data_IF_372652697654
#
_entry.id   IF_372652697654
#
_cell.length_a   1.000
_cell.length_b   1.000
_cell.length_c   1.000
_cell.angle_alpha   90.00
_cell.angle_beta   90.00
_cell.angle_gamma   90.00
#
_symmetry.space_group_name_H-M   'P 1'
#
loop_
_entity.id
_entity.type
_entity.pdbx_description
1 polymer ?
#
# COMPACT_ATOMS: atom_id res chain seq x y z
N UNK A 1 12.87 47.96 29.19
CA UNK A 1 11.68 47.02 28.65
C UNK A 1 11.87 46.33 27.90
N UNK A 2 11.63 44.75 28.42
CA UNK A 2 12.84 43.52 27.69
C UNK A 2 11.47 42.73 26.94
N UNK A 3 11.61 42.92 25.64
CA UNK A 3 10.47 42.07 24.33
C UNK A 3 11.12 40.76 24.82
N UNK A 4 10.39 39.75 25.35
CA UNK A 4 10.66 38.66 25.32
C UNK A 4 10.09 37.63 23.72
N UNK A 5 11.09 37.71 23.14
CA UNK A 5 10.82 36.94 21.87
C UNK A 5 10.34 35.40 22.30
N UNK A 6 9.27 35.27 22.36
CA UNK A 6 8.49 33.99 22.62
C UNK A 6 8.91 33.76 21.24
N UNK A 7 9.82 32.50 20.78
CA UNK A 7 9.55 31.98 19.22
C UNK A 7 9.19 30.44 19.62
N UNK A 8 7.88 30.84 19.17
CA UNK A 8 6.99 29.42 19.86
C UNK A 8 7.41 28.40 18.48
N UNK A 9 8.29 27.31 18.49
CA UNK A 9 9.14 26.62 17.70
C UNK A 9 7.77 25.64 17.21
N UNK A 10 6.68 26.05 16.57
CA UNK A 10 5.71 25.11 16.34
C UNK A 10 6.71 24.02 15.83
N UNK A 11 6.93 22.76 17.28
CA UNK A 11 6.88 21.45 16.60
C UNK A 11 5.40 21.10 16.22
N UNK A 12 5.52 21.08 14.88
CA UNK A 12 4.78 20.22 13.67
C UNK A 12 5.09 18.77 13.77
N UNK A 13 3.98 18.58 15.14
CA UNK A 13 3.79 16.51 15.70
C UNK A 13 3.13 16.29 14.36
N UNK A 14 3.46 16.39 13.32
CA UNK A 14 3.09 15.49 11.92
C UNK A 14 3.87 14.68 12.62
N UNK A 15 2.88 13.08 12.72
CA UNK A 15 4.14 12.08 12.70
C UNK A 15 4.37 11.67 11.45
N UNK A 16 5.83 11.69 11.24
CA UNK A 16 6.42 11.76 9.96
C UNK A 16 6.01 10.08 10.22
N UNK A 17 5.81 9.53 8.75
CA UNK A 17 5.09 8.23 8.60
C UNK A 17 6.59 7.83 7.80
N UNK A 18 7.00 8.15 7.63
CA UNK A 18 8.51 8.00 7.00
C UNK A 18 9.96 7.79 7.59
N UNK A 19 10.59 6.57 7.90
CA UNK A 19 11.71 6.63 8.51
C UNK A 19 12.57 5.64 7.38
N UNK A 20 13.86 6.60 6.54
CA UNK A 20 15.04 5.71 6.05
C UNK A 20 14.72 4.91 6.47
N UNK A 21 15.59 3.92 5.85
CA UNK A 21 16.28 2.19 6.17
C UNK A 21 17.67 2.83 6.63
N UNK A 22 18.58 2.46 7.51
CA UNK A 22 19.77 2.82 7.79
C UNK A 22 20.87 1.95 6.13
N UNK A 23 19.86 0.68 5.98
CA UNK A 23 20.88 -0.13 5.21
C UNK A 23 20.34 0.46 3.65
N UNK A 24 19.03 0.84 3.44
CA UNK A 24 18.72 1.36 2.24
C UNK A 24 17.85 2.40 2.16
N UNK A 25 18.87 3.85 1.63
CA UNK A 25 18.30 4.69 2.35
C UNK A 25 17.01 5.49 1.10
N UNK A 26 17.01 4.57 0.16
CA UNK A 26 16.06 5.01 -1.28
C UNK A 26 14.56 4.17 -0.72
N UNK A 27 14.70 3.76 0.52
CA UNK A 27 13.28 2.82 1.18
C UNK A 27 12.63 3.60 2.42
N UNK A 28 11.75 3.00 2.91
CA UNK A 28 11.36 3.71 4.59
C UNK A 28 11.69 1.75 5.15
N UNK A 29 12.44 2.26 6.25
CA UNK A 29 12.43 1.47 7.20
C UNK A 29 10.98 0.08 7.24
N UNK A 30 10.88 -1.31 7.29
CA UNK A 30 10.09 -1.83 7.16
C UNK A 30 9.20 -1.95 8.66
N UNK A 31 8.21 -1.97 9.03
CA UNK A 31 7.70 -2.01 10.05
C UNK A 31 6.60 -2.42 10.51
N UNK A 32 5.74 -2.77 11.38
CA UNK A 32 4.42 -3.49 11.71
C UNK A 32 3.26 -2.63 12.09
N UNK A 33 3.69 -1.20 12.20
CA UNK A 33 2.90 -0.14 13.19
C UNK A 33 1.69 0.80 12.78
N UNK A 34 1.12 -0.03 11.26
CA UNK A 34 0.32 0.59 10.49
C UNK A 34 0.40 2.03 10.14
N UNK A 35 1.63 2.25 9.30
CA UNK A 35 2.10 3.62 8.84
C UNK A 35 1.46 3.90 8.04
N UNK A 36 0.84 3.34 7.13
CA UNK A 36 0.18 3.58 5.89
C UNK A 36 1.16 4.09 4.64
N UNK A 37 2.17 3.23 4.63
CA UNK A 37 3.40 3.77 3.62
C UNK A 37 3.51 2.07 2.61
N UNK A 38 3.89 2.49 1.86
CA UNK A 38 4.93 1.76 0.92
C UNK A 38 5.78 2.64 0.13
N UNK A 39 7.27 1.38 -0.03
CA UNK A 39 8.21 1.67 -0.86
C UNK A 39 8.60 0.58 -1.52
N UNK A 40 9.24 0.63 -2.48
CA UNK A 40 9.46 -0.18 -3.74
C UNK A 40 10.92 0.56 -4.80
N UNK A 41 11.76 -0.55 -5.34
CA UNK A 41 12.14 0.28 -6.82
C UNK A 41 11.29 -0.58 -8.06
N UNK A 42 11.07 0.57 -8.54
CA UNK A 42 10.69 0.46 -10.15
C UNK A 42 11.64 0.59 -10.91
N UNK A 43 12.12 -0.23 -11.43
CA UNK A 43 13.22 0.12 -12.55
C UNK A 43 14.55 0.38 -11.98
N UNK A 44 14.70 -0.13 -10.45
CA UNK A 44 16.03 0.98 -10.07
C UNK A 44 15.38 2.54 -9.81
N UNK A 45 14.60 2.89 -9.66
CA UNK A 45 14.30 3.86 -9.24
C UNK A 45 13.45 4.12 -7.51
N UNK A 46 13.62 4.56 -6.53
CA UNK A 46 13.22 4.46 -5.71
C UNK A 46 12.03 5.24 -5.36
N UNK A 47 10.96 4.13 -4.99
CA UNK A 47 9.73 4.67 -4.91
C UNK A 47 8.95 5.04 -3.42
N UNK A 48 8.44 5.79 -3.01
CA UNK A 48 7.88 6.17 -1.33
C UNK A 48 6.51 6.91 -1.54
N UNK A 49 5.45 6.20 -0.95
CA UNK A 49 4.42 6.84 -1.12
C UNK A 49 3.80 6.55 0.53
N UNK A 50 4.29 7.76 1.17
CA UNK A 50 4.09 7.79 2.45
C UNK A 50 2.20 8.62 2.33
N UNK A 51 1.59 7.68 3.42
CA UNK A 51 -0.07 8.55 3.53
C UNK A 51 0.60 9.52 4.35
N UNK A 52 -0.12 10.83 3.63
CA UNK A 52 -0.24 12.00 4.40
C UNK A 52 -1.67 12.50 4.27
N UNK A 53 -2.15 12.98 6.16
CA UNK A 53 -3.41 13.14 6.37
C UNK A 53 -2.99 14.61 5.61
N UNK A 54 -4.05 15.50 4.98
CA UNK A 54 -3.90 16.61 4.65
C UNK A 54 -4.62 17.51 5.88
N UNK A 55 -3.64 18.61 6.38
CA UNK A 55 -4.02 18.93 7.77
C UNK A 55 -4.92 20.50 6.82
N UNK A 56 -5.05 20.37 6.07
CA UNK A 56 -6.05 21.62 5.13
C UNK A 56 -6.51 20.69 3.68
N UNK A 57 -7.73 20.14 3.60
CA UNK A 57 -8.63 20.15 2.69
C UNK A 57 -7.97 20.06 1.11
N UNK A 58 -6.43 19.39 1.25
CA UNK A 58 -6.08 19.05 0.06
C UNK A 58 -6.02 17.46 -0.52
N UNK A 59 -5.52 16.85 -1.49
CA UNK A 59 -5.88 15.74 -1.81
C UNK A 59 -4.78 14.74 -0.93
N UNK A 60 -5.67 13.77 -0.36
CA UNK A 60 -5.38 12.60 0.38
C UNK A 60 -4.65 11.82 -0.50
N UNK A 61 -3.55 11.21 -0.05
CA UNK A 61 -2.98 10.02 -0.66
C UNK A 61 -4.18 8.85 -0.24
N UNK A 62 -4.94 8.13 -1.37
CA UNK A 62 -6.42 7.31 -0.63
C UNK A 62 -5.53 6.39 0.14
N UNK A 63 -6.20 5.95 1.32
CA UNK A 63 -5.37 4.70 1.74
C UNK A 63 -5.77 3.52 1.38
N UNK A 64 -4.87 2.44 1.12
CA UNK A 64 -4.84 1.39 0.78
C UNK A 64 -6.29 0.69 0.98
N UNK A 65 -6.92 -0.17 -0.54
CA UNK A 65 -7.92 -0.51 0.10
C UNK A 65 -7.89 -2.23 -0.27
N UNK A 66 -8.48 -2.96 0.33
CA UNK A 66 -9.18 -4.72 0.41
C UNK A 66 -10.33 -4.96 -0.08
N UNK A 67 -10.23 -5.74 -1.24
CA UNK A 67 -11.43 -6.10 -1.70
C UNK A 67 -11.33 -7.44 -2.21
N UNK A 68 -12.49 -8.33 -2.42
CA UNK A 68 -12.18 -9.54 -2.98
C UNK A 68 -13.11 -9.05 -4.46
N UNK A 69 -12.82 -9.99 -5.46
CA UNK A 69 -13.30 -9.84 -6.48
C UNK A 69 -13.56 -10.87 -7.43
N UNK A 70 -14.86 -11.28 -8.06
CA UNK A 70 -15.01 -12.32 -8.72
C UNK A 70 -14.40 -11.88 -10.38
N UNK A 71 -13.50 -12.58 -10.38
CA UNK A 71 -12.86 -12.69 -11.79
C UNK A 71 -13.85 -14.08 -12.47
N UNK A 72 -13.34 -14.09 -13.66
CA UNK A 72 -14.06 -14.78 -14.98
C UNK A 72 -13.93 -16.46 -14.32
N UNK A 73 -14.74 -17.09 -14.17
CA UNK A 73 -15.36 -18.57 -14.18
C UNK A 73 -15.03 -18.99 -12.74
N UNK A 74 -15.94 -18.02 -11.92
CA UNK A 74 -16.02 -18.41 -9.88
C UNK A 74 -14.60 -18.51 -9.21
N UNK A 75 -13.34 -17.88 -10.19
CA UNK A 75 -12.56 -17.07 -8.81
C UNK A 75 -12.29 -15.98 -8.55
N UNK A 76 -12.13 -16.12 -7.36
CA UNK A 76 -12.12 -14.96 -6.20
C UNK A 76 -11.08 -14.49 -5.96
N UNK A 77 -10.83 -13.23 -6.31
CA UNK A 77 -9.22 -12.73 -6.32
C UNK A 77 -9.17 -11.75 -5.08
N UNK A 78 -8.74 -12.17 -3.94
CA UNK A 78 -8.41 -10.48 -3.20
C UNK A 78 -7.20 -9.60 -3.47
N UNK A 79 -7.65 -8.35 -3.22
CA UNK A 79 -7.22 -7.71 -4.41
C UNK A 79 -6.72 -6.25 -3.17
N UNK A 80 -5.12 -6.18 -2.92
CA UNK A 80 -4.75 -4.99 -2.41
C UNK A 80 -4.19 -3.93 -3.22
N UNK A 81 -4.73 -2.95 -3.00
CA UNK A 81 -4.86 -2.14 -4.26
C UNK A 81 -4.15 -0.92 -3.64
N UNK A 82 -3.38 0.18 -3.57
CA UNK A 82 -3.01 1.64 -3.76
C UNK A 82 -2.59 2.42 -4.65
N UNK A 83 -2.73 3.86 -4.13
CA UNK A 83 -2.65 4.59 -5.67
C UNK A 83 -0.74 5.04 -5.50
N UNK A 84 -0.33 5.26 -6.68
CA UNK A 84 0.69 6.06 -6.81
C UNK A 84 1.17 6.67 -7.68
N UNK A 85 2.25 7.35 -7.51
CA UNK A 85 2.37 8.78 -8.32
C UNK A 85 3.21 8.73 -9.02
N UNK A 86 3.55 8.84 -10.12
CA UNK A 86 4.39 8.10 -11.15
C UNK A 86 4.81 9.74 -11.86
N UNK A 87 5.69 10.29 -11.26
CA UNK A 87 6.38 11.34 -12.23
C UNK A 87 6.95 11.21 -13.35
N UNK A 88 5.94 10.56 -14.55
CA UNK A 88 6.79 10.55 -15.78
C UNK A 88 6.42 11.84 -16.67
N UNK A 89 7.44 12.29 -17.10
CA UNK A 89 7.05 13.84 -17.55
C UNK A 89 6.78 13.44 -18.92
N UNK A 90 6.54 11.95 -19.37
CA UNK A 90 6.22 11.56 -21.09
C UNK A 90 4.45 11.36 -21.16
N UNK A 91 3.66 11.72 -19.72
CA UNK A 91 2.54 11.14 -19.78
C UNK A 91 1.53 12.45 -19.62
N UNK A 92 0.90 12.87 -20.62
CA UNK A 92 0.01 14.01 -20.76
C UNK A 92 -0.55 14.54 -19.51
N UNK A 93 -0.64 15.53 -18.82
CA UNK A 93 -0.79 16.54 -18.03
C UNK A 93 -1.98 16.25 -17.18
N UNK A 94 -2.69 15.43 -17.30
CA UNK A 94 -4.12 15.25 -16.47
C UNK A 94 -4.30 14.50 -15.60
N UNK A 95 -3.59 13.43 -15.42
CA UNK A 95 -3.78 12.40 -14.72
C UNK A 95 -2.10 11.52 -13.78
N UNK A 96 -2.22 12.40 -12.54
CA UNK A 96 -0.69 11.67 -12.09
C UNK A 96 -0.92 10.71 -11.11
N UNK A 97 -1.93 9.82 -11.08
CA UNK A 97 -2.12 8.80 -10.01
C UNK A 97 -2.71 6.87 -11.11
N UNK A 98 -1.77 6.56 -10.80
CA UNK A 98 -1.61 5.23 -11.22
C UNK A 98 -2.19 4.27 -9.83
N UNK A 99 -2.78 3.50 -9.99
CA UNK A 99 -3.02 2.39 -8.73
C UNK A 99 -2.28 1.12 -9.08
N UNK A 100 -1.48 0.74 -8.29
CA UNK A 100 -0.28 -1.14 -8.15
C UNK A 100 -1.59 -1.50 -7.52
N UNK A 101 -1.96 -2.81 -7.81
CA UNK A 101 -2.41 -3.71 -6.69
C UNK A 101 -1.86 -5.27 -6.88
N UNK A 102 -1.54 -5.92 -5.37
CA UNK A 102 -1.34 -6.94 -5.38
C UNK A 102 -2.27 -7.84 -5.23
N UNK A 103 -2.70 -9.16 -6.64
CA UNK A 103 -3.86 -10.09 -6.65
C UNK A 103 -3.85 -11.52 -6.22
N UNK A 104 -4.30 -11.98 -5.05
CA UNK A 104 -4.20 -13.16 -4.30
C UNK A 104 -5.25 -13.83 -4.48
N UNK A 105 -5.27 -15.01 -5.38
CA UNK A 105 -6.29 -16.03 -5.36
C UNK A 105 -6.64 -16.82 -4.17
N UNK A 106 -8.09 -16.36 -3.95
CA UNK A 106 -8.72 -16.96 -2.40
C UNK A 106 -10.24 -17.34 -2.66
N UNK A 107 -10.16 -18.20 -2.00
CA UNK A 107 -11.85 -19.33 -2.14
C UNK A 107 -12.63 -18.24 -2.07
N UNK A 108 -13.55 -19.07 -2.48
CA UNK A 108 -15.37 -18.41 -2.82
C UNK A 108 -15.44 -17.94 -0.88
N UNK A 109 -15.13 -18.74 -0.09
CA UNK A 109 -15.80 -18.21 0.99
C UNK A 109 -14.84 -17.54 1.83
N UNK A 110 -13.88 -16.96 1.09
CA UNK A 110 -12.64 -16.26 1.71
C UNK A 110 -13.40 -15.02 2.96
N UNK A 111 -12.69 -15.30 4.19
CA UNK A 111 -13.38 -14.28 5.15
C UNK A 111 -12.21 -13.27 5.95
N UNK A 112 -12.56 -12.54 6.95
CA UNK A 112 -11.75 -11.77 7.78
C UNK A 112 -10.52 -12.87 8.71
N UNK A 113 -11.12 -14.01 8.75
CA UNK A 113 -10.12 -15.07 9.81
C UNK A 113 -9.21 -15.34 8.30
N UNK A 114 -9.27 -15.81 7.48
CA UNK A 114 -8.96 -16.78 6.51
C UNK A 114 -7.80 -15.27 6.47
N UNK A 115 -7.89 -14.15 5.86
CA UNK A 115 -6.83 -13.02 5.62
C UNK A 115 -5.84 -13.06 7.03
N UNK A 116 -6.39 -13.02 8.50
CA UNK A 116 -5.39 -13.33 9.57
C UNK A 116 -4.62 -14.31 9.34
N UNK A 117 -5.03 -15.78 8.99
CA UNK A 117 -4.74 -16.99 8.77
C UNK A 117 -3.07 -16.83 7.52
N UNK A 118 -3.60 -15.68 6.55
CA UNK A 118 -2.26 -15.58 5.84
C UNK A 118 -0.86 -14.67 7.03
N UNK A 119 -1.00 -14.74 8.03
CA UNK A 119 0.24 -13.99 8.70
C UNK A 119 0.93 -15.26 8.26
N UNK A 120 2.42 -14.28 8.18
CA UNK A 120 3.81 -15.38 8.09
C UNK A 120 3.61 -16.46 6.79
N UNK A 121 2.98 -16.04 5.89
CA UNK A 121 2.64 -16.83 4.75
C UNK A 121 3.65 -16.22 3.61
N UNK A 122 4.06 -17.09 2.68
CA UNK A 122 4.66 -17.24 1.41
C UNK A 122 3.57 -17.13 -0.10
N UNK A 123 4.06 -16.15 -0.92
CA UNK A 123 2.90 -16.61 -1.80
C UNK A 123 3.85 -16.23 -3.06
N UNK A 124 4.36 -17.36 -4.18
CA UNK A 124 5.02 -17.54 -5.41
C UNK A 124 4.40 -17.16 -6.59
N UNK A 125 5.33 -16.41 -7.65
CA UNK A 125 4.92 -15.97 -8.92
C UNK A 125 4.32 -17.06 -9.66
N UNK A 126 3.27 -17.56 -9.57
CA UNK A 126 2.83 -18.47 -10.10
C UNK A 126 1.29 -18.77 -9.39
N UNK A 127 1.00 -18.35 -8.10
CA UNK A 127 0.03 -18.13 -7.31
C UNK A 127 -0.71 -16.61 -7.78
N UNK A 128 0.19 -16.12 -7.43
CA UNK A 128 -0.40 -14.75 -7.72
C UNK A 128 -0.01 -13.40 -8.45
N UNK A 129 -0.27 -12.49 -8.61
CA UNK A 129 -0.14 -11.26 -9.65
C UNK A 129 0.05 -10.05 -8.99
N UNK A 130 0.37 -8.98 -10.18
CA UNK A 130 1.23 -7.38 -9.67
C UNK A 130 0.44 -6.66 -10.72
N UNK A 131 -0.60 -6.13 -10.52
CA UNK A 131 -1.18 -4.91 -11.69
C UNK A 131 -1.32 -3.53 -11.45
N UNK A 132 -0.93 -3.16 -12.57
CA UNK A 132 -0.79 -1.33 -12.34
C UNK A 132 -2.08 -1.25 -13.30
N UNK A 133 -2.92 -0.07 -13.00
CA UNK A 133 -3.99 0.15 -13.76
C UNK A 133 -3.88 1.66 -13.69
N UNK A 134 -3.70 1.90 -14.79
CA UNK A 134 -4.13 3.44 -15.72
C UNK A 134 -5.39 4.01 -15.18
N UNK A 135 -5.80 5.02 -15.16
CA UNK A 135 -7.09 5.95 -14.22
C UNK A 135 -7.43 5.87 -15.97
N UNK A 136 -6.93 6.29 -17.40
CA UNK A 136 -7.15 6.90 -18.23
C UNK A 136 -7.87 5.89 -19.27
N UNK A 137 -7.27 4.36 -19.25
CA UNK A 137 -7.66 3.19 -19.85
C UNK A 137 -8.34 2.38 -18.95
N UNK A 138 -9.44 1.94 -18.95
CA UNK A 138 -10.01 0.77 -18.46
C UNK A 138 -9.85 -0.43 -19.02
N UNK A 139 -9.21 -0.60 -20.27
CA UNK A 139 -8.73 -1.64 -20.84
C UNK A 139 -6.76 -2.01 -20.60
N UNK A 140 -6.40 -0.87 -20.07
CA UNK A 140 -4.78 -1.25 -19.98
C UNK A 140 -4.56 -1.59 -18.87
N UNK A 141 -5.27 -2.70 -17.99
CA UNK A 141 -4.32 -3.02 -16.97
C UNK A 141 -2.86 -4.02 -17.23
N UNK A 142 -2.21 -3.50 -17.05
CA UNK A 142 -0.95 -4.31 -17.31
C UNK A 142 -0.73 -5.65 -16.08
N UNK A 143 -0.81 -6.29 -16.00
CA UNK A 143 -0.70 -7.58 -14.91
C UNK A 143 0.88 -8.32 -15.65
N UNK A 144 0.82 -9.16 -13.89
CA UNK A 144 2.21 -9.55 -13.91
C UNK A 144 2.47 -10.53 -13.24
N UNK A 145 3.40 -10.86 -12.18
CA UNK A 145 3.26 -12.34 -11.66
C UNK A 145 4.55 -11.32 -10.45
N UNK A 146 4.29 -11.85 -9.08
CA UNK A 146 4.86 -11.72 -7.77
C UNK A 146 5.13 -12.24 -6.89
N UNK A 147 6.00 -12.25 -6.18
CA UNK A 147 6.30 -12.76 -4.66
C UNK A 147 5.65 -11.96 -3.44
N UNK A 148 4.90 -12.46 -2.60
CA UNK A 148 4.51 -11.77 -1.60
C UNK A 148 4.73 -12.32 -0.69
N UNK A 149 5.28 -11.81 0.72
CA UNK A 149 4.79 -12.27 2.11
C UNK A 149 4.69 -11.22 2.96
N UNK A 150 3.63 -11.64 3.34
CA UNK A 150 3.05 -11.18 4.77
C UNK A 150 3.93 -11.81 6.21
N UNK A 151 4.53 -10.42 6.52
CA UNK A 151 5.27 -10.75 7.99
C UNK A 151 4.57 -10.30 9.24
N UNK A 152 3.35 -9.57 8.88
CA UNK A 152 2.56 -9.74 10.28
C UNK A 152 1.26 -8.95 9.39
N UNK A 153 0.03 -9.61 10.36
CA UNK A 153 -1.27 -9.51 10.48
C UNK A 153 -2.01 -9.64 11.67
N UNK A 154 -2.63 -8.27 12.03
CA UNK A 154 -3.17 -8.15 13.03
C UNK A 154 -4.73 -7.40 12.95
N UNK A 155 -5.40 -8.09 13.80
CA UNK A 155 -7.12 -6.88 13.82
C UNK A 155 -6.41 -6.61 15.35
N UNK A 156 -6.78 -5.08 15.36
CA UNK A 156 -6.76 -4.21 16.42
C UNK A 156 -8.24 -4.24 16.92
N UNK A 157 -8.10 -3.82 18.29
CA UNK A 157 -9.52 -3.73 18.66
C UNK A 157 -9.42 -2.56 19.79
N UNK A 158 -9.35 -1.09 19.47
CA UNK A 158 -8.84 -0.02 20.34
C UNK A 158 -10.03 -0.19 21.18
N UNK A 159 -10.24 0.04 22.30
CA UNK A 159 -11.11 0.01 23.58
C UNK A 159 -12.36 0.90 23.16
N UNK A 160 -12.19 1.45 22.52
CA UNK A 160 -13.83 2.10 21.75
C UNK A 160 -14.11 0.92 20.78
N UNK A 161 -15.42 0.43 20.98
CA UNK A 161 -15.83 -0.70 20.01
C UNK A 161 -16.17 -0.08 18.55
N UNK A 162 -16.53 1.36 18.46
CA UNK A 162 -16.20 1.95 17.21
C UNK A 162 -15.09 1.75 15.61
N UNK A 163 -13.96 1.42 16.57
CA UNK A 163 -12.51 1.67 15.85
C UNK A 163 -11.86 -0.03 15.48
N UNK A 164 -12.57 -0.61 14.76
CA UNK A 164 -11.84 -1.97 14.51
C UNK A 164 -10.96 -1.94 13.56
N UNK A 165 -9.49 -2.00 13.30
CA UNK A 165 -8.73 -1.96 12.33
C UNK A 165 -7.49 -3.34 11.90
N UNK A 166 -7.64 -3.36 10.70
CA UNK A 166 -6.40 -4.34 10.32
C UNK A 166 -5.31 -3.86 10.01
N UNK A 167 -4.02 -4.24 10.81
CA UNK A 167 -2.82 -3.64 10.49
C UNK A 167 -1.76 -4.80 9.76
N UNK A 168 -1.20 -4.99 8.93
CA UNK A 168 -0.92 -5.98 8.04
C UNK A 168 0.34 -5.21 6.87
N UNK A 169 1.71 -5.86 7.30
CA UNK A 169 2.62 -5.80 6.46
C UNK A 169 3.74 -6.55 5.70
N UNK A 170 4.56 -6.18 5.08
CA UNK A 170 5.24 -7.43 4.13
C UNK A 170 5.73 -6.64 3.05
N UNK A 171 6.33 -8.14 2.35
CA UNK A 171 7.39 -7.89 1.70
C UNK A 171 7.00 -8.45 -0.32
N UNK A 172 7.01 -7.45 -1.41
CA UNK A 172 6.78 -8.49 -2.06
C UNK A 172 7.75 -7.38 -3.24
N UNK A 173 8.47 -7.99 -4.69
CA UNK A 173 8.77 -8.24 -5.47
C UNK A 173 7.82 -8.79 -6.89
N UNK A 174 8.37 -8.28 -7.93
CA UNK A 174 7.73 -8.63 -9.00
C UNK A 174 7.94 -8.30 -10.42
N UNK A 175 7.58 -8.78 -11.44
CA UNK A 175 7.22 -7.73 -12.77
C UNK A 175 5.58 -7.95 -13.50
N UNK A 176 5.98 -6.31 -14.32
CA UNK A 176 4.28 -6.39 -14.92
C UNK A 176 4.78 -6.29 -16.49
N UNK A 177 3.95 -6.64 -17.03
CA UNK A 177 4.93 -7.21 -18.78
C UNK A 177 6.52 -7.62 -18.69
N UNK A 178 6.79 -7.25 -19.97
CA UNK A 178 7.91 -6.96 -19.95
C UNK A 178 9.48 -6.11 -19.69
N UNK A 179 8.76 -4.99 -19.34
CA UNK A 179 9.05 -3.59 -19.29
C UNK A 179 9.24 -2.99 -18.02
N UNK A 180 8.68 -3.14 -16.92
CA UNK A 180 8.25 -2.71 -15.46
C UNK A 180 8.66 -4.24 -14.36
N UNK A 181 10.10 -3.62 -13.75
CA UNK A 181 10.34 -4.48 -12.65
C UNK A 181 10.26 -3.72 -11.31
N UNK A 182 9.58 -4.44 -10.52
CA UNK A 182 9.43 -4.04 -9.08
C UNK A 182 10.36 -5.10 -8.27
N UNK A 183 11.25 -4.58 -7.14
CA UNK A 183 12.14 -5.19 -6.65
C UNK A 183 11.62 -4.37 -4.84
N UNK A 184 12.72 -4.84 -3.99
CA UNK A 184 12.37 -4.92 -2.60
C UNK A 184 11.01 -3.88 -1.97
N UNK A 185 10.11 -4.43 -2.62
CA UNK A 185 8.47 -3.65 -2.26
C UNK A 185 8.39 -3.96 -0.84
N UNK A 186 8.05 -3.13 -0.45
CA UNK A 186 7.57 -2.94 1.31
C UNK A 186 6.12 -2.45 1.70
N UNK A 187 5.43 -2.97 2.17
CA UNK A 187 4.36 -1.96 3.03
C UNK A 187 3.86 -2.62 4.08
N UNK A 188 3.41 -1.11 5.21
CA UNK A 188 2.50 -1.32 6.40
C UNK A 188 1.51 -0.46 6.39
N UNK A 189 0.08 -1.50 6.48
CA UNK A 189 -0.67 -0.62 6.30
C UNK A 189 -2.07 -1.02 7.43
N UNK A 190 -2.44 0.68 7.85
CA UNK A 190 -3.85 -0.51 8.61
C UNK A 190 -4.94 0.49 8.15
N UNK A 191 -5.95 -0.48 8.04
CA UNK A 191 -7.24 -0.06 7.46
C UNK A 191 -8.46 -0.88 8.35
N UNK A 192 -9.74 0.69 8.39
CA UNK A 192 -10.45 0.08 9.07
C UNK A 192 -11.35 -0.91 8.71
N UNK A 193 -11.83 -1.74 9.83
CA UNK A 193 -12.29 -3.11 9.41
C UNK A 193 -13.77 -2.73 8.43
N UNK A 194 -14.74 -1.82 8.55
CA UNK A 194 -15.67 -1.18 7.90
C UNK A 194 -15.38 -0.81 6.49
N UNK A 195 -14.00 -0.91 6.09
CA UNK A 195 -13.53 -0.61 4.47
C UNK A 195 -12.98 -1.71 3.60
N UNK A 196 -13.18 -3.10 4.70
CA UNK A 196 -12.72 -3.91 3.87
C UNK A 196 -13.42 -4.88 3.77
N UNK A 197 -13.81 -5.52 2.58
CA UNK A 197 -14.68 -6.31 1.63
C UNK A 197 -14.45 -7.19 1.14
N UNK A 198 -14.36 -8.72 2.03
CA UNK A 198 -14.44 -9.96 1.97
C UNK A 198 -15.46 -10.82 1.36
#
# INVERSE_FOLDING_TARGET
MLFCCLSLTMMSCGKRNYFPDPDDRGLSRLTSRGYNIITMYINNVPYINPYRRPLFGGISNTLPTITTKITNNDSVTLQISWQIEINDTSVSYNQPYHSISLLIPVSKSFSAHDFLSMNGQRFSPGTNGIAINYPDNYLDSLAGKSNLYFIDIKYNTLGDRSKHSYSFSGLFDGNIGDSILITKGRFDFEINADKINF
#
